data_IF_129991058251
#
_entry.id   IF_129991058251
#
_cell.length_a   1.000
_cell.length_b   1.000
_cell.length_c   1.000
_cell.angle_alpha   90.00
_cell.angle_beta   90.00
_cell.angle_gamma   90.00
#
_symmetry.space_group_name_H-M   'P 1'
#
loop_
_entity.id
_entity.type
_entity.pdbx_description
1 polymer ?
#
# COMPACT_ATOMS: atom_id res chain seq x y z
N UNK A 1 -7.12 -31.50 -1.47
CA UNK A 1 -6.93 -29.82 -0.65
C UNK A 1 -8.12 -29.46 -0.27
N UNK A 2 -8.02 -29.08 0.66
CA UNK A 2 -8.95 -28.27 1.66
C UNK A 2 -8.45 -26.74 1.05
N UNK A 3 -9.51 -26.06 0.24
CA UNK A 3 -9.91 -24.85 -0.13
C UNK A 3 -9.68 -23.59 1.06
N UNK A 4 -8.64 -23.49 1.43
CA UNK A 4 -8.29 -22.40 2.32
C UNK A 4 -9.51 -21.38 2.07
N UNK A 5 -10.23 -21.24 2.92
CA UNK A 5 -10.95 -19.77 2.35
C UNK A 5 -10.28 -18.62 1.87
N UNK A 6 -10.04 -17.83 0.99
CA UNK A 6 -9.25 -17.09 0.75
C UNK A 6 -9.84 -15.80 1.83
N UNK A 7 -9.27 -15.25 2.99
CA UNK A 7 -9.95 -14.36 3.92
C UNK A 7 -9.96 -12.75 3.33
N UNK A 8 -8.59 -12.56 1.96
CA UNK A 8 -8.56 -11.42 1.59
C UNK A 8 -9.38 -11.42 0.30
N UNK A 9 -10.11 -12.42 -0.39
CA UNK A 9 -11.15 -12.29 -1.26
C UNK A 9 -12.02 -10.67 -1.47
N UNK A 10 -12.97 -11.06 -0.63
CA UNK A 10 -13.51 -9.67 -0.32
C UNK A 10 -12.87 -8.37 -0.72
N UNK A 11 -11.81 -8.07 0.07
CA UNK A 11 -10.72 -7.23 0.31
C UNK A 11 -10.06 -6.94 -1.53
N UNK A 12 -9.60 -7.82 -2.08
CA UNK A 12 -9.51 -7.58 -3.31
C UNK A 12 -10.19 -7.20 -4.29
N UNK A 13 -11.53 -7.75 -4.10
CA UNK A 13 -12.56 -7.87 -4.98
C UNK A 13 -12.95 -6.58 -4.87
N UNK A 14 -13.29 -5.87 -3.68
CA UNK A 14 -13.36 -4.42 -3.18
C UNK A 14 -12.29 -3.18 -3.94
N UNK A 15 -11.14 -3.74 -3.40
CA UNK A 15 -9.73 -3.27 -4.13
C UNK A 15 -9.73 -2.78 -5.87
N UNK A 16 -10.00 -3.93 -6.85
CA UNK A 16 -10.46 -4.32 -7.78
C UNK A 16 -11.67 -3.54 -8.64
N UNK A 17 -12.73 -3.37 -7.85
CA UNK A 17 -14.16 -2.82 -8.32
C UNK A 17 -14.10 -1.26 -7.84
N UNK A 18 -12.77 -0.47 -7.71
CA UNK A 18 -12.51 0.66 -7.45
C UNK A 18 -13.66 1.44 -6.26
N UNK A 19 -13.74 0.24 -4.98
CA UNK A 19 -14.53 0.37 -3.75
C UNK A 19 -13.58 0.51 -2.74
N UNK A 20 -12.98 1.88 -3.16
CA UNK A 20 -11.72 1.77 -1.92
C UNK A 20 -12.23 1.86 -0.55
N UNK A 21 -12.84 2.62 -0.16
CA UNK A 21 -13.85 3.00 1.11
C UNK A 21 -14.02 1.20 1.95
N UNK A 22 -14.79 1.07 0.59
CA UNK A 22 -15.70 -0.60 1.51
C UNK A 22 -13.78 -1.66 1.68
N UNK A 23 -13.33 -1.73 0.55
CA UNK A 23 -11.49 -2.42 1.21
C UNK A 23 -11.60 -1.93 2.33
N UNK A 24 -11.15 -0.77 3.15
CA UNK A 24 -10.54 -0.18 4.11
C UNK A 24 -11.48 -0.20 5.33
N UNK A 25 -12.84 -0.59 5.10
CA UNK A 25 -13.97 -1.03 6.11
C UNK A 25 -13.66 -2.40 6.29
N UNK A 26 -13.28 -3.33 5.56
CA UNK A 26 -13.60 -4.65 5.25
C UNK A 26 -11.95 -5.02 6.08
N UNK A 27 -10.87 -4.42 6.03
CA UNK A 27 -9.63 -4.77 5.99
C UNK A 27 -9.82 -5.54 7.77
N UNK A 28 -10.68 -4.93 8.52
CA UNK A 28 -10.38 -5.30 10.22
C UNK A 28 -10.28 -7.42 9.96
N UNK A 29 -9.78 -7.96 9.32
CA UNK A 29 -9.57 -9.66 9.05
C UNK A 29 -8.69 -9.81 9.92
N UNK A 30 -9.22 -10.83 11.00
CA UNK A 30 -8.74 -11.50 11.94
C UNK A 30 -8.26 -12.95 11.52
N UNK A 31 -7.15 -13.61 12.56
CA UNK A 31 -6.73 -14.99 11.67
C UNK A 31 -5.90 -14.86 10.12
N UNK A 32 -5.07 -14.05 9.90
CA UNK A 32 -3.89 -14.03 8.66
C UNK A 32 -2.95 -14.77 9.17
N UNK A 33 -2.42 -15.34 8.11
CA UNK A 33 -1.19 -15.53 8.17
C UNK A 33 -0.19 -14.25 8.17
N UNK A 34 1.63 -14.06 8.34
CA UNK A 34 2.07 -13.09 7.99
C UNK A 34 1.98 -12.16 6.91
N UNK A 35 2.30 -13.82 5.42
CA UNK A 35 2.13 -12.92 4.27
C UNK A 35 1.04 -12.20 3.78
N UNK A 36 -0.42 -12.70 4.91
CA UNK A 36 -1.79 -12.38 4.65
C UNK A 36 -2.01 -11.20 4.75
N UNK A 37 -0.98 -10.68 6.00
CA UNK A 37 -1.48 -9.69 6.93
C UNK A 37 -0.83 -8.40 6.04
N UNK A 38 0.35 -8.73 5.59
CA UNK A 38 1.31 -7.93 4.56
C UNK A 38 0.36 -7.26 2.93
N UNK A 39 -0.05 -8.15 2.51
CA UNK A 39 -1.04 -8.09 1.55
C UNK A 39 -2.56 -7.65 1.68
N UNK A 40 -2.83 -7.31 2.99
CA UNK A 40 -4.17 -6.68 3.14
C UNK A 40 -3.40 -5.04 3.42
N UNK A 41 -2.54 -5.02 4.20
CA UNK A 41 -2.09 -3.85 4.27
C UNK A 41 -1.55 -2.97 2.97
N UNK A 42 -0.67 -3.79 2.30
CA UNK A 42 -0.74 -3.07 1.26
C UNK A 42 -1.75 -2.52 0.46
N UNK A 43 -3.12 -3.49 0.13
CA UNK A 43 -4.24 -3.40 -0.31
C UNK A 43 -4.92 -2.24 0.34
N UNK A 44 -4.82 -1.71 1.51
CA UNK A 44 -5.40 -1.01 2.53
C UNK A 44 -4.71 0.17 1.99
N UNK A 45 -3.38 0.69 2.25
CA UNK A 45 -2.22 1.77 1.81
C UNK A 45 -2.72 1.88 0.33
N UNK A 46 -3.01 1.10 -0.72
CA UNK A 46 -3.36 1.72 -1.98
C UNK A 46 -4.67 1.87 -2.11
N UNK A 47 -5.58 1.68 -0.92
CA UNK A 47 -6.84 2.21 -0.93
C UNK A 47 -6.94 3.46 -1.00
N UNK A 48 -6.31 3.74 0.16
CA UNK A 48 -5.68 5.28 0.82
C UNK A 48 -5.29 6.15 0.17
N UNK A 49 -4.06 5.77 -0.73
CA UNK A 49 -3.58 6.32 -2.16
C UNK A 49 -4.43 6.75 -3.61
N UNK A 50 -5.58 5.49 -3.43
CA UNK A 50 -6.78 5.99 -4.52
C UNK A 50 -7.96 6.69 -4.10
N UNK A 51 -8.06 7.25 -2.82
CA UNK A 51 -8.79 8.23 -2.44
C UNK A 51 -8.05 9.34 -1.96
N UNK A 52 -6.42 9.92 -2.27
CA UNK A 52 -6.13 10.97 -2.14
C UNK A 52 -5.13 10.77 -0.85
N UNK A 53 -5.60 10.60 -0.01
CA UNK A 53 -4.62 10.27 1.20
C UNK A 53 -3.19 10.20 1.19
N UNK A 54 -2.63 10.19 0.01
CA UNK A 54 -1.36 10.34 0.11
C UNK A 54 -0.22 10.55 1.56
N UNK A 55 -0.93 11.36 2.44
CA UNK A 55 -0.20 11.86 3.40
C UNK A 55 -0.15 10.90 4.69
N UNK A 56 -0.90 10.10 4.97
CA UNK A 56 -1.32 9.08 5.54
C UNK A 56 -0.36 8.02 5.35
N UNK A 57 -0.41 7.62 4.43
CA UNK A 57 0.76 6.89 3.83
C UNK A 57 2.11 6.66 4.13
N UNK A 58 2.37 8.22 3.50
CA UNK A 58 3.99 8.72 3.64
C UNK A 58 3.84 8.63 5.29
N UNK A 59 3.15 8.71 6.02
CA UNK A 59 3.34 8.71 7.41
C UNK A 59 3.42 7.69 8.14
N UNK A 60 2.45 6.40 8.20
CA UNK A 60 2.23 5.21 8.59
C UNK A 60 3.32 4.17 7.97
N UNK A 61 3.62 4.61 7.35
CA UNK A 61 4.75 3.53 6.74
C UNK A 61 6.50 3.78 7.06
N UNK A 62 6.76 2.57 8.10
CA UNK A 62 7.99 3.20 8.63
C UNK A 62 9.05 2.95 7.55
N UNK A 63 10.63 3.32 7.63
CA UNK A 63 11.55 3.05 6.57
C UNK A 63 11.93 1.45 7.33
N UNK A 64 11.79 0.46 8.52
CA UNK A 64 11.74 -0.34 8.64
C UNK A 64 10.82 -1.18 7.80
N UNK A 65 9.63 -1.15 7.00
CA UNK A 65 8.47 -1.90 6.89
C UNK A 65 9.18 -2.84 5.43
N UNK A 66 8.43 -3.59 5.28
CA UNK A 66 8.47 -4.72 4.25
C UNK A 66 8.71 -4.11 2.56
N UNK A 67 9.57 -4.57 2.33
CA UNK A 67 10.01 -4.15 0.79
C UNK A 67 8.46 -3.72 0.01
N UNK A 68 7.34 -4.46 -0.18
CA UNK A 68 5.99 -4.39 -0.88
C UNK A 68 5.58 -2.98 0.11
N UNK A 69 5.77 -2.57 1.36
CA UNK A 69 5.13 -1.60 1.86
C UNK A 69 5.54 -0.16 1.74
N UNK A 70 6.95 -0.39 1.66
CA UNK A 70 8.17 0.31 1.01
C UNK A 70 7.66 0.98 -0.41
N UNK A 71 7.70 0.08 -1.34
CA UNK A 71 7.13 0.79 -2.64
C UNK A 71 5.77 1.26 -3.10
N UNK A 72 4.85 1.04 -1.71
CA UNK A 72 3.32 1.89 -2.24
C UNK A 72 3.95 3.14 -1.49
N UNK A 73 4.62 3.13 -0.09
CA UNK A 73 5.17 4.44 0.32
C UNK A 73 5.79 5.31 -0.51
N UNK A 74 6.47 4.82 -1.63
CA UNK A 74 7.43 5.70 -3.18
C UNK A 74 6.47 5.93 -4.10
N UNK A 75 4.85 5.16 -4.20
CA UNK A 75 3.83 5.35 -5.17
C UNK A 75 3.61 6.73 -4.51
N UNK A 76 2.65 6.43 -3.21
CA UNK A 76 2.29 7.58 -2.65
C UNK A 76 3.34 9.40 -2.96
N UNK A 77 4.86 9.34 -2.24
CA UNK A 77 5.23 10.05 -2.29
C UNK A 77 5.35 10.66 -3.60
N UNK A 78 5.25 9.64 -4.67
CA UNK A 78 5.52 10.12 -6.26
C UNK A 78 3.93 10.56 -6.57
N UNK A 79 3.44 10.37 -6.39
CA UNK A 79 1.61 10.96 -6.65
C UNK A 79 1.54 12.55 -5.25
N UNK A 80 2.36 12.38 -4.44
CA UNK A 80 2.35 13.47 -3.53
C UNK A 80 2.68 14.56 -3.94
N UNK A 81 3.59 14.87 -4.89
CA UNK A 81 4.77 15.38 -5.73
C UNK A 81 3.58 16.44 -6.83
N UNK A 82 3.64 17.88 -6.58
CA UNK A 82 2.93 18.11 -7.83
C UNK A 82 4.02 18.20 -8.94
N UNK A 83 4.28 17.69 -9.81
CA UNK A 83 4.42 18.06 -11.40
C UNK A 83 6.12 18.10 -11.36
N UNK A 84 6.22 19.52 -10.99
CA UNK A 84 7.75 20.19 -11.07
C UNK A 84 8.76 19.17 -10.88
N UNK A 85 8.75 18.71 -8.88
CA UNK A 85 9.27 17.95 -8.71
C UNK A 85 10.09 16.95 -8.54
N UNK A 86 9.53 15.52 -9.40
CA UNK A 86 9.87 14.57 -10.03
C UNK A 86 11.04 14.00 -9.96
N UNK A 87 12.05 15.07 -10.97
CA UNK A 87 13.43 14.74 -11.43
C UNK A 87 14.36 14.50 -10.12
N UNK A 88 13.60 15.60 -9.13
CA UNK A 88 14.89 15.83 -7.75
C UNK A 88 15.08 14.55 -6.71
N UNK A 89 14.15 14.16 -6.91
CA UNK A 89 13.71 12.77 -5.96
C UNK A 89 14.06 11.70 -6.21
N UNK A 90 13.89 10.96 -7.68
CA UNK A 90 14.84 9.99 -8.44
C UNK A 90 15.68 9.48 -7.88
N UNK A 91 16.71 10.97 -8.45
CA UNK A 91 18.19 10.97 -8.22
C UNK A 91 18.57 10.55 -6.69
N UNK A 92 17.99 10.92 -5.68
CA UNK A 92 18.05 10.63 -4.26
C UNK A 92 17.96 9.48 -3.87
N UNK A 93 16.19 9.05 -4.25
CA UNK A 93 16.25 7.82 -4.25
C UNK A 93 17.21 6.59 -4.38
N UNK A 94 18.00 7.01 -5.78
CA UNK A 94 18.10 5.70 -6.92
C UNK A 94 19.68 5.72 -5.78
N UNK A 95 20.20 6.99 -5.30
CA UNK A 95 21.55 7.09 -4.32
C UNK A 95 21.45 6.67 -3.27
N UNK A 96 20.33 6.09 -2.78
CA UNK A 96 20.20 5.36 -1.21
C UNK A 96 19.74 3.97 -1.54
N UNK A 97 19.64 3.36 -2.61
CA UNK A 97 19.71 1.89 -2.70
C UNK A 97 20.53 1.09 -2.83
N UNK A 98 22.01 1.87 -3.24
CA UNK A 98 22.96 1.42 -3.56
C UNK A 98 24.41 1.72 -2.28
N UNK A 99 23.72 1.81 -1.19
CA UNK A 99 24.39 1.96 0.15
C UNK A 99 24.01 0.46 1.44
#
# INVERSE_FOLDING_TARGET
MAMVPDLLFNLRNNFYLGAYQAAINISDIKNLSEEDSIERDCLVYRSYIALGSYQLVIDEIDSSATTPLQAVKLLALYLSIPEKKVGFLLINFVSSFDR
#
